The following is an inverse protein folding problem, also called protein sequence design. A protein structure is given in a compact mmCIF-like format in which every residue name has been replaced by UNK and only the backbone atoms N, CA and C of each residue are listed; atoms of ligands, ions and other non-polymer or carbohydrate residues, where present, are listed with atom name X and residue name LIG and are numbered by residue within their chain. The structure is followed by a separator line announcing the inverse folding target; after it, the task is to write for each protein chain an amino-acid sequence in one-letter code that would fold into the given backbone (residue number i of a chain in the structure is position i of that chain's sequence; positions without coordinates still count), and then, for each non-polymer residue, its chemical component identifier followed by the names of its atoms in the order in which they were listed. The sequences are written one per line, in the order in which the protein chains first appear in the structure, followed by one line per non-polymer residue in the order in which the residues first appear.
data_IF_007138726137
#
_entry.id   IF_007138726137
#
_cell.length_a   1.000
_cell.length_b   1.000
_cell.length_c   1.000
_cell.angle_alpha   90.00
_cell.angle_beta   90.00
_cell.angle_gamma   90.00
#
_symmetry.space_group_name_H-M   'P 1'
#
loop_
_entity.id
_entity.type
_entity.pdbx_description
1 polymer ?
#
# COMPACT_ATOMS: atom_id res chain seq x y z
N UNK A 1 -23.17 -50.37 -9.00
CA UNK A 1 -22.60 -51.25 -10.22
C UNK A 1 -22.26 -49.92 -11.47
N UNK A 2 -21.07 -49.99 -12.00
CA UNK A 2 -20.36 -48.99 -12.87
C UNK A 2 -20.63 -50.15 -14.28
N UNK A 3 -20.69 -49.24 -15.50
CA UNK A 3 -20.53 -49.70 -16.76
C UNK A 3 -18.95 -49.46 -17.48
N UNK A 4 -18.66 -50.66 -17.77
CA UNK A 4 -17.18 -50.37 -17.88
C UNK A 4 -16.79 -50.03 -19.36
N UNK A 5 -16.43 -48.84 -19.95
CA UNK A 5 -16.27 -48.31 -21.51
C UNK A 5 -14.76 -48.73 -21.93
N UNK A 6 -13.95 -49.58 -23.09
CA UNK A 6 -13.31 -49.79 -23.01
C UNK A 6 -12.58 -49.49 -24.51
N UNK A 7 -13.53 -48.35 -25.10
CA UNK A 7 -13.68 -48.33 -25.95
C UNK A 7 -13.82 -46.74 -26.44
N UNK A 8 -13.29 -45.97 -27.48
CA UNK A 8 -13.76 -44.75 -27.54
C UNK A 8 -15.31 -44.38 -27.91
N UNK A 9 -16.07 -43.27 -27.42
CA UNK A 9 -17.29 -42.73 -28.27
C UNK A 9 -17.42 -41.49 -29.43
N UNK A 10 -17.19 -42.02 -30.31
CA UNK A 10 -17.20 -40.20 -30.86
C UNK A 10 -19.40 -40.01 -31.49
N UNK A 11 -19.55 -39.11 -31.02
CA UNK A 11 -20.71 -38.84 -30.97
C UNK A 11 -20.85 -37.73 -32.71
N UNK A 12 -19.83 -37.86 -33.65
CA UNK A 12 -20.01 -37.01 -34.92
C UNK A 12 -20.52 -35.81 -34.50
N UNK A 13 -20.41 -35.21 -33.45
CA UNK A 13 -21.03 -33.84 -33.03
C UNK A 13 -22.72 -33.74 -33.17
N UNK A 14 -23.45 -34.36 -32.62
CA UNK A 14 -25.18 -34.51 -33.13
C UNK A 14 -25.33 -35.45 -31.55
N UNK A 15 -24.76 -36.04 -31.14
CA UNK A 15 -25.04 -36.60 -29.26
C UNK A 15 -24.10 -35.57 -28.51
N UNK A 16 -24.75 -36.02 -27.19
CA UNK A 16 -24.04 -35.45 -26.13
C UNK A 16 -24.30 -36.33 -24.77
N UNK A 17 -23.27 -36.30 -23.74
CA UNK A 17 -23.78 -37.13 -22.46
C UNK A 17 -24.31 -35.86 -21.44
N UNK A 18 -25.00 -36.27 -20.91
CA UNK A 18 -26.57 -35.45 -20.22
C UNK A 18 -26.50 -35.76 -18.86
N UNK A 19 -27.44 -34.92 -17.75
CA UNK A 19 -27.19 -35.37 -16.40
C UNK A 19 -26.29 -35.76 -15.62
N UNK A 20 -24.88 -35.20 -15.81
CA UNK A 20 -23.62 -35.28 -14.94
C UNK A 20 -23.85 -34.29 -13.95
N UNK A 21 -23.41 -35.37 -12.30
CA UNK A 21 -23.55 -33.81 -11.22
C UNK A 21 -22.24 -33.87 -11.23
N UNK A 22 -21.88 -32.72 -10.26
CA UNK A 22 -20.68 -32.10 -10.22
C UNK A 22 -19.55 -33.25 -10.01
N UNK A 23 -18.46 -32.33 -10.79
CA UNK A 23 -17.00 -33.52 -10.45
C UNK A 23 -16.57 -33.32 -8.38
N UNK A 24 -16.65 -34.31 -8.04
CA UNK A 24 -15.73 -33.99 -6.31
C UNK A 24 -14.45 -34.65 -6.36
N UNK A 25 -13.97 -35.94 -7.02
CA UNK A 25 -12.48 -36.46 -7.45
C UNK A 25 -11.97 -35.65 -8.84
N UNK A 26 -10.65 -35.86 -8.46
CA UNK A 26 -9.98 -35.01 -10.06
C UNK A 26 -10.41 -35.69 -10.67
N UNK A 27 -10.12 -36.73 -10.90
CA UNK A 27 -10.38 -37.82 -12.25
C UNK A 27 -11.98 -37.64 -13.25
N UNK A 28 -13.06 -36.67 -11.94
CA UNK A 28 -14.33 -36.61 -12.85
C UNK A 28 -14.73 -35.88 -13.95
N UNK A 29 -15.48 -36.53 -15.03
CA UNK A 29 -15.86 -35.67 -15.99
C UNK A 29 -16.95 -33.95 -15.40
N UNK A 30 -15.76 -33.34 -15.73
CA UNK A 30 -16.56 -31.57 -15.41
C UNK A 30 -17.66 -30.99 -16.19
N UNK A 31 -18.59 -30.94 -15.67
CA UNK A 31 -19.75 -29.95 -16.93
C UNK A 31 -19.52 -28.86 -17.06
N UNK A 32 -19.89 -27.77 -17.77
CA UNK A 32 -19.72 -26.37 -17.97
C UNK A 32 -19.86 -25.24 -17.48
N UNK A 33 -21.02 -25.97 -16.74
CA UNK A 33 -21.41 -24.86 -15.50
C UNK A 33 -20.25 -25.20 -14.71
N UNK A 34 -20.11 -26.02 -13.99
CA UNK A 34 -18.88 -26.40 -12.79
C UNK A 34 -17.62 -25.55 -13.26
N UNK A 35 -17.05 -25.64 -15.01
CA UNK A 35 -16.11 -25.09 -15.41
C UNK A 35 -16.02 -23.44 -15.31
N UNK A 36 -16.98 -23.15 -15.71
CA UNK A 36 -17.36 -21.79 -15.54
C UNK A 36 -17.56 -21.19 -14.18
N UNK A 37 -18.05 -21.63 -13.53
CA UNK A 37 -18.17 -21.46 -12.00
C UNK A 37 -16.67 -21.32 -11.47
N UNK A 38 -15.81 -22.40 -11.94
CA UNK A 38 -14.61 -22.06 -11.33
C UNK A 38 -13.45 -21.33 -12.14
N UNK A 39 -13.83 -21.18 -13.16
CA UNK A 39 -13.08 -20.32 -13.74
C UNK A 39 -13.77 -18.66 -13.91
N UNK A 40 -14.56 -18.68 -13.37
CA UNK A 40 -15.33 -17.44 -12.60
C UNK A 40 -14.37 -16.65 -11.42
N UNK A 41 -13.26 -16.33 -12.16
CA UNK A 41 -12.76 -14.86 -11.40
C UNK A 41 -13.02 -13.89 -11.57
N UNK A 42 -13.67 -13.16 -12.57
CA UNK A 42 -13.61 -11.73 -13.33
C UNK A 42 -14.37 -12.46 -13.93
N UNK A 43 -15.63 -11.32 -14.49
CA UNK A 43 -16.60 -11.04 -15.46
C UNK A 43 -16.75 -9.66 -16.40
N UNK A 44 -15.31 -10.13 -17.18
CA UNK A 44 -15.08 -8.50 -18.31
C UNK A 44 -16.20 -7.92 -18.28
N UNK A 45 -17.18 -6.91 -18.57
CA UNK A 45 -17.67 -5.88 -18.60
C UNK A 45 -16.96 -4.79 -19.84
N UNK A 46 -17.77 -4.34 -20.61
CA UNK A 46 -17.39 -3.20 -21.77
C UNK A 46 -17.12 -1.78 -20.72
N UNK A 47 -16.23 -1.24 -21.04
CA UNK A 47 -16.11 0.47 -20.07
C UNK A 47 -17.44 0.93 -19.98
N UNK A 48 -16.95 1.65 -18.94
CA UNK A 48 -18.08 2.46 -18.44
C UNK A 48 -17.72 3.82 -18.70
N UNK A 49 -18.32 5.25 -19.36
CA UNK A 49 -17.55 5.87 -19.41
C UNK A 49 -16.97 6.96 -18.40
N UNK A 50 -18.58 7.08 -17.21
CA UNK A 50 -18.06 7.31 -15.93
C UNK A 50 -18.88 6.70 -14.81
N UNK A 51 -18.35 6.94 -13.76
CA UNK A 51 -18.48 6.19 -12.06
C UNK A 51 -19.55 7.22 -11.28
N UNK A 52 -20.33 6.65 -10.64
CA UNK A 52 -20.86 7.69 -9.74
C UNK A 52 -20.32 8.16 -8.32
N UNK A 53 -19.50 9.44 -7.93
CA UNK A 53 -19.28 9.64 -6.57
C UNK A 53 -19.68 9.50 -5.44
N UNK A 54 -21.20 9.85 -5.97
CA UNK A 54 -22.23 10.13 -4.86
C UNK A 54 -24.02 9.67 -5.21
N UNK A 55 -24.74 10.09 -4.52
CA UNK A 55 -26.39 9.49 -4.87
C UNK A 55 -26.86 9.76 -6.07
N UNK A 56 -27.11 9.49 -7.10
CA UNK A 56 -27.63 9.83 -8.41
C UNK A 56 -29.24 9.32 -8.75
N UNK A 57 -29.77 10.15 -9.12
CA UNK A 57 -31.35 9.96 -9.50
C UNK A 57 -31.37 9.22 -10.72
N UNK A 58 -31.98 8.35 -10.32
CA UNK A 58 -31.94 7.19 -12.13
C UNK A 58 -33.11 7.61 -12.76
N UNK A 59 -33.94 8.23 -12.30
CA UNK A 59 -35.36 8.77 -13.01
C UNK A 59 -35.03 9.79 -14.00
N UNK A 60 -34.00 10.88 -13.29
CA UNK A 60 -33.24 12.01 -14.09
C UNK A 60 -32.36 12.01 -14.01
N UNK A 61 -31.41 11.49 -14.31
CA UNK A 61 -29.89 11.85 -14.12
C UNK A 61 -28.98 12.74 -14.14
N UNK A 62 -29.72 13.54 -14.92
CA UNK A 62 -28.99 14.94 -15.40
C UNK A 62 -27.97 14.59 -16.54
N UNK A 63 -27.75 16.18 -17.32
CA UNK A 63 -26.43 16.20 -18.45
C UNK A 63 -25.32 15.83 -17.93
N UNK A 64 -24.54 15.87 -16.85
CA UNK A 64 -23.76 15.50 -16.50
C UNK A 64 -23.53 14.87 -14.72
N UNK A 65 -22.39 13.60 -15.42
CA UNK A 65 -22.47 12.80 -14.16
C UNK A 65 -20.78 13.08 -13.78
N UNK A 66 -20.38 13.46 -12.72
CA UNK A 66 -19.40 13.68 -11.85
C UNK A 66 -18.39 14.81 -12.47
N UNK A 67 -18.80 15.53 -13.73
CA UNK A 67 -18.41 16.81 -14.06
C UNK A 67 -18.07 15.94 -16.22
N UNK A 68 -18.69 14.90 -16.24
CA UNK A 68 -18.70 14.39 -17.86
C UNK A 68 -19.69 14.98 -17.97
N UNK A 69 -20.20 15.82 -19.54
CA UNK A 69 -21.09 15.21 -20.14
C UNK A 69 -21.59 14.07 -20.96
N UNK A 70 -23.10 14.21 -20.77
CA UNK A 70 -23.31 12.69 -21.21
C UNK A 70 -24.13 12.80 -22.58
N UNK A 71 -24.11 11.61 -23.09
CA UNK A 71 -24.99 10.96 -24.35
C UNK A 71 -25.47 10.15 -24.24
N UNK A 72 -26.76 10.14 -24.95
CA UNK A 72 -27.62 8.83 -25.33
C UNK A 72 -26.90 7.90 -25.62
N UNK A 73 -26.86 6.58 -24.68
CA UNK A 73 -25.96 5.38 -24.84
C UNK A 73 -25.14 5.07 -24.12
N UNK A 74 -24.40 6.07 -23.40
CA UNK A 74 -23.23 6.10 -22.79
C UNK A 74 -23.71 5.10 -21.30
N UNK A 75 -22.34 4.59 -21.13
CA UNK A 75 -22.69 3.28 -20.23
C UNK A 75 -22.15 4.50 -18.89
N UNK A 76 -22.54 3.78 -17.79
CA UNK A 76 -22.39 4.36 -16.58
C UNK A 76 -22.42 3.75 -15.32
N UNK A 77 -21.08 3.59 -14.53
CA UNK A 77 -21.19 2.89 -13.17
C UNK A 77 -21.72 3.63 -12.08
N UNK A 78 -22.93 2.82 -11.86
CA UNK A 78 -23.89 3.54 -10.88
C UNK A 78 -22.94 2.65 -9.09
N UNK A 79 -21.86 3.47 -8.65
CA UNK A 79 -21.55 2.47 -7.53
C UNK A 79 -22.05 2.88 -5.91
N UNK A 80 -22.40 4.26 -5.74
CA UNK A 80 -22.58 5.12 -4.74
C UNK A 80 -24.31 5.30 -4.21
N UNK A 81 -25.27 5.03 -4.57
CA UNK A 81 -26.16 4.81 -4.54
C UNK A 81 -26.69 5.17 -3.14
N UNK A 82 -27.31 5.99 -2.15
CA UNK A 82 -28.00 5.27 -0.67
C UNK A 82 -28.91 3.91 -0.54
N UNK A 83 -29.31 3.46 -1.66
CA UNK A 83 -29.98 2.54 -1.56
C UNK A 83 -29.10 1.50 -2.70
N UNK A 84 -28.39 0.52 -2.02
CA UNK A 84 -26.99 -0.33 -2.50
C UNK A 84 -28.15 -1.29 -3.69
N UNK A 85 -29.29 -1.54 -3.39
CA UNK A 85 -29.84 -2.46 -4.35
C UNK A 85 -29.59 -1.90 -5.86
N UNK A 86 -30.01 -0.55 -5.86
CA UNK A 86 -29.95 0.37 -7.25
C UNK A 86 -28.22 0.52 -7.67
N UNK A 87 -27.51 -0.15 -6.97
CA UNK A 87 -26.11 0.09 -8.07
C UNK A 87 -26.10 -0.69 -8.96
N UNK A 88 -25.19 -0.72 -9.82
CA UNK A 88 -24.75 -1.61 -11.28
C UNK A 88 -24.65 -0.77 -12.56
N UNK A 89 -24.46 -1.20 -13.44
CA UNK A 89 -24.06 -0.57 -14.84
C UNK A 89 -25.70 -0.12 -15.59
N UNK A 90 -25.51 1.18 -16.11
CA UNK A 90 -26.72 1.62 -16.34
C UNK A 90 -26.17 2.09 -18.02
N UNK A 91 -26.88 2.22 -18.93
CA UNK A 91 -27.19 2.93 -19.58
C UNK A 91 -28.09 4.39 -19.39
N UNK A 92 -27.02 5.53 -19.72
CA UNK A 92 -28.16 6.83 -19.70
C UNK A 92 -28.91 7.34 -21.03
N UNK A 93 -30.07 7.95 -21.03
CA UNK A 93 -30.87 7.69 -21.84
C UNK A 93 -31.12 9.14 -21.97
N UNK A 94 -31.13 9.89 -21.35
CA UNK A 94 -31.31 11.43 -21.55
C UNK A 94 -31.65 11.90 -20.09
N UNK A 95 -31.29 13.22 -20.03
CA UNK A 95 -30.82 14.16 -18.95
C UNK A 95 -32.02 14.18 -17.85
N UNK A 96 -33.14 14.29 -18.70
CA UNK A 96 -34.59 13.77 -17.78
C UNK A 96 -35.48 12.52 -17.90
N UNK A 97 -34.63 11.72 -18.65
CA UNK A 97 -35.48 10.31 -19.17
C UNK A 97 -34.64 9.07 -18.13
N UNK A 98 -35.36 8.17 -17.49
CA UNK A 98 -34.82 6.92 -16.55
C UNK A 98 -33.68 6.42 -17.61
N UNK A 99 -32.71 5.98 -16.81
CA UNK A 99 -31.38 5.50 -16.85
C UNK A 99 -31.80 4.12 -16.93
N UNK A 100 -31.63 3.13 -17.51
CA UNK A 100 -32.05 1.72 -17.83
C UNK A 100 -30.38 0.77 -17.58
N UNK A 101 -30.55 -0.05 -16.49
CA UNK A 101 -29.58 -1.27 -16.55
C UNK A 101 -29.48 -1.73 -17.52
N UNK A 102 -27.82 -1.94 -17.98
CA UNK A 102 -27.42 -2.23 -19.18
C UNK A 102 -27.22 -3.53 -19.38
N UNK A 103 -27.70 -3.78 -20.78
CA UNK A 103 -28.85 -5.45 -21.48
C UNK A 103 -27.42 -6.73 -20.49
N UNK A 104 -26.01 -6.24 -20.53
CA UNK A 104 -25.15 -7.19 -20.35
C UNK A 104 -25.04 -7.38 -18.54
N UNK A 105 -25.95 -6.60 -17.52
CA UNK A 105 -25.76 -6.48 -16.64
C UNK A 105 -26.87 -6.31 -15.80
N UNK A 106 -28.02 -7.05 -16.70
CA UNK A 106 -29.49 -7.03 -15.91
C UNK A 106 -29.81 -7.92 -14.94
N UNK A 107 -28.85 -9.01 -15.01
CA UNK A 107 -29.58 -10.20 -14.36
C UNK A 107 -28.56 -9.73 -12.77
N UNK A 108 -28.86 -11.22 -11.62
CA UNK A 108 -27.73 -10.95 -10.66
C UNK A 108 -26.64 -11.97 -11.23
N UNK A 109 -26.76 -12.65 -11.97
CA UNK A 109 -25.88 -13.73 -12.52
C UNK A 109 -25.08 -13.12 -13.49
N UNK A 110 -25.29 -12.06 -13.94
CA UNK A 110 -24.53 -11.19 -15.00
C UNK A 110 -23.22 -9.83 -14.04
N UNK A 111 -24.23 -9.54 -13.52
CA UNK A 111 -23.51 -8.68 -12.52
C UNK A 111 -22.50 -9.41 -11.60
N UNK A 112 -22.79 -10.52 -10.98
CA UNK A 112 -21.78 -11.10 -10.10
C UNK A 112 -20.85 -11.52 -10.69
N UNK A 113 -19.76 -11.09 -9.59
CA UNK A 113 -18.35 -11.34 -10.14
C UNK A 113 -17.89 -10.24 -11.17
N UNK A 114 -18.60 -8.95 -12.19
CA UNK A 114 -18.79 -8.62 -13.33
C UNK A 114 -17.45 -7.21 -12.77
N UNK A 115 -16.76 -7.15 -13.66
CA UNK A 115 -15.85 -5.83 -13.94
C UNK A 115 -15.43 -4.79 -14.64
N UNK A 116 -15.48 -3.85 -14.31
CA UNK A 116 -15.84 -2.49 -15.72
C UNK A 116 -14.46 -1.62 -15.14
N UNK A 117 -13.69 -1.39 -16.16
CA UNK A 117 -13.13 0.00 -16.49
C UNK A 117 -13.89 1.53 -16.56
N UNK A 118 -13.15 2.66 -15.54
CA UNK A 118 -14.23 3.72 -16.08
C UNK A 118 -13.08 4.88 -17.18
N UNK A 119 -13.50 5.37 -17.90
CA UNK A 119 -12.86 6.19 -19.10
C UNK A 119 -12.53 7.55 -18.76
N UNK A 120 -13.45 8.26 -17.84
CA UNK A 120 -13.82 9.55 -17.71
C UNK A 120 -14.35 10.13 -16.36
N UNK A 121 -13.53 11.11 -15.87
CA UNK A 121 -14.12 11.87 -14.85
C UNK A 121 -13.45 11.57 -13.40
N UNK A 122 -13.24 11.73 -12.15
CA UNK A 122 -12.69 11.32 -11.03
C UNK A 122 -11.88 10.05 -10.91
N UNK A 123 -12.89 8.57 -11.48
CA UNK A 123 -11.95 7.65 -11.36
C UNK A 123 -11.56 7.02 -12.77
N UNK A 124 -11.22 8.27 -13.60
CA UNK A 124 -10.27 7.31 -14.86
C UNK A 124 -9.43 6.51 -14.86
N UNK A 125 -9.35 5.77 -15.68
CA UNK A 125 -8.58 4.58 -15.30
C UNK A 125 -8.43 3.77 -14.20
N UNK A 126 -9.31 4.25 -13.55
CA UNK A 126 -9.90 2.99 -12.34
C UNK A 126 -10.28 1.29 -12.72
N UNK A 127 -10.31 0.42 -12.27
CA UNK A 127 -11.33 -0.71 -12.51
C UNK A 127 -12.17 -1.11 -11.09
N UNK A 128 -13.37 -1.51 -11.32
CA UNK A 128 -14.06 -2.10 -10.24
C UNK A 128 -14.52 -3.50 -10.21
N UNK A 129 -15.03 -4.25 -9.39
CA UNK A 129 -15.53 -5.27 -9.06
C UNK A 129 -16.85 -5.01 -8.70
N UNK A 130 -17.48 -5.76 -8.84
CA UNK A 130 -18.63 -6.56 -8.44
C UNK A 130 -18.47 -7.46 -6.29
N UNK A 131 -18.48 -7.12 -5.97
CA UNK A 131 -18.27 -8.06 -4.67
C UNK A 131 -19.46 -8.74 -4.12
N UNK A 132 -20.43 -8.09 -4.36
CA UNK A 132 -21.24 -9.14 -3.41
C UNK A 132 -22.43 -10.38 -3.90
N UNK A 133 -21.77 -11.49 -2.85
CA UNK A 133 -22.15 -12.69 -3.17
C UNK A 133 -23.45 -13.09 -3.53
N UNK A 134 -24.03 -13.78 -4.37
CA UNK A 134 -25.62 -14.90 -4.46
C UNK A 134 -26.48 -13.41 -4.10
N UNK A 135 -26.23 -12.05 -4.48
CA UNK A 135 -27.44 -11.17 -4.22
C UNK A 135 -28.68 -11.25 -5.00
N UNK A 136 -29.89 -10.74 -4.51
CA UNK A 136 -31.02 -10.73 -5.58
C UNK A 136 -30.87 -8.96 -5.91
N UNK A 137 -31.00 -9.04 -7.25
CA UNK A 137 -31.15 -7.60 -8.18
C UNK A 137 -32.69 -7.11 -8.01
N UNK A 138 -31.69 -6.27 -7.19
CA UNK A 138 -33.20 -5.06 -6.94
C UNK A 138 -33.92 -5.03 -5.81
N UNK A 139 -33.42 -5.74 -4.74
CA UNK A 139 -33.41 -5.78 -3.60
C UNK A 139 -32.62 -6.11 -2.79
N UNK A 140 -31.62 -6.79 -3.09
CA UNK A 140 -29.97 -7.03 -2.29
C UNK A 140 -29.44 -6.24 -2.60
N UNK A 141 -28.25 -5.26 -1.73
CA UNK A 141 -27.09 -4.78 -1.64
C UNK A 141 -26.23 -5.45 -3.12
N UNK A 142 -25.62 -4.13 -3.68
CA UNK A 142 -25.09 -4.30 -4.65
C UNK A 142 -23.60 -3.65 -4.82
N UNK A 143 -22.66 -3.98 -4.17
CA UNK A 143 -21.29 -3.76 -3.81
C UNK A 143 -20.07 -3.70 -4.74
N UNK A 144 -19.51 -2.22 -5.18
CA UNK A 144 -18.03 -2.48 -6.48
C UNK A 144 -17.47 -1.51 -5.11
N UNK A 145 -16.41 -2.68 -5.54
CA UNK A 145 -15.11 -2.02 -4.66
C UNK A 145 -13.81 -2.09 -5.64
N UNK A 146 -12.98 -1.32 -5.22
CA UNK A 146 -11.69 -1.08 -6.49
C UNK A 146 -11.05 -2.50 -7.12
N UNK A 147 -10.54 -2.36 -8.47
CA UNK A 147 -10.25 -3.70 -8.62
C UNK A 147 -8.96 -3.44 -9.25
N UNK A 148 -7.49 -4.65 -9.19
CA UNK A 148 -6.64 -3.65 -10.35
C UNK A 148 -5.72 -2.76 -9.95
N UNK A 149 -6.38 -1.72 -9.41
CA UNK A 149 -5.44 -0.60 -8.81
C UNK A 149 -4.53 -0.63 -8.22
N UNK A 150 -3.48 -0.58 -8.35
CA UNK A 150 -2.61 -0.14 -7.11
C UNK A 150 -2.57 0.60 -6.35
N UNK A 151 -2.58 0.93 -5.41
CA UNK A 151 -3.24 1.88 -4.11
C UNK A 151 -2.76 3.01 -4.98
N UNK A 152 -3.11 4.00 -4.74
CA UNK A 152 -2.48 5.64 -4.90
C UNK A 152 -1.62 6.02 -4.18
N UNK A 153 -1.20 7.09 -4.38
CA UNK A 153 0.22 7.69 -3.11
C UNK A 153 -0.71 7.85 -2.05
N UNK A 154 0.39 7.27 -1.56
CA UNK A 154 0.02 7.73 0.67
C UNK A 154 0.43 8.96 0.82
N UNK A 155 -1.30 9.29 1.52
CA UNK A 155 -1.11 11.04 2.46
C UNK A 155 -1.65 10.56 3.95
N UNK A 156 -1.29 11.44 4.44
CA UNK A 156 -1.76 11.94 6.26
C UNK A 156 -3.14 11.21 6.26
N UNK A 157 -3.85 11.73 5.08
CA UNK A 157 -5.40 11.15 5.44
C UNK A 157 -6.01 9.82 4.99
N UNK A 158 -4.94 9.02 4.01
CA UNK A 158 -5.54 8.26 2.93
C UNK A 158 -4.11 6.98 3.11
N UNK A 159 -4.87 6.03 3.18
CA UNK A 159 -3.86 4.40 2.73
C UNK A 159 -3.25 4.73 1.25
N UNK A 160 -1.64 4.02 1.08
CA UNK A 160 -1.37 4.37 0.02
C UNK A 160 -0.30 3.68 -0.66
N UNK A 161 0.47 3.65 -1.48
CA UNK A 161 1.85 3.84 -1.34
C UNK A 161 2.78 4.59 -1.38
N UNK A 162 4.40 4.74 -0.68
CA UNK A 162 5.04 5.45 -0.61
C UNK A 162 6.26 5.05 -0.77
N UNK A 163 7.47 5.83 -1.49
CA UNK A 163 8.51 5.58 -2.17
C UNK A 163 9.55 5.19 -0.77
N UNK A 164 10.53 4.48 -0.95
CA UNK A 164 11.59 4.52 0.43
C UNK A 164 12.22 5.54 -0.38
N UNK A 165 12.57 6.98 1.03
CA UNK A 165 13.66 7.95 0.84
C UNK A 165 15.27 7.29 0.55
N UNK A 166 15.54 8.45 0.11
CA UNK A 166 16.86 8.22 -0.12
C UNK A 166 17.63 8.85 0.92
N UNK A 167 19.27 8.70 1.17
CA UNK A 167 19.75 9.55 1.93
C UNK A 167 19.47 10.98 2.23
N UNK A 168 20.09 11.27 0.70
CA UNK A 168 20.38 12.93 0.63
C UNK A 168 18.58 13.10 1.02
N UNK A 169 17.36 12.47 0.96
CA UNK A 169 15.96 12.93 1.07
C UNK A 169 16.05 13.23 2.33
N UNK A 170 16.58 12.40 3.32
CA UNK A 170 16.03 12.19 4.83
C UNK A 170 17.66 12.88 5.45
N UNK A 171 18.07 13.11 5.21
CA UNK A 171 19.15 14.08 5.62
C UNK A 171 18.28 15.47 5.44
N UNK A 172 17.88 15.64 4.29
CA UNK A 172 17.13 17.14 3.65
C UNK A 172 15.89 17.45 4.57
N UNK A 173 15.38 16.54 5.06
CA UNK A 173 14.01 16.67 5.99
C UNK A 173 12.98 17.47 5.58
N UNK A 174 12.56 17.81 4.60
CA UNK A 174 11.75 18.32 3.74
C UNK A 174 10.46 17.45 3.03
N UNK A 175 11.00 16.37 3.00
CA UNK A 175 10.36 15.44 2.45
C UNK A 175 9.16 14.68 2.99
N UNK A 176 7.65 14.50 2.82
CA UNK A 176 6.85 14.25 3.31
C UNK A 176 5.95 13.10 2.87
N UNK A 177 6.22 12.89 1.65
CA UNK A 177 6.00 11.85 0.77
C UNK A 177 6.68 10.43 0.76
N UNK A 178 8.01 10.28 1.53
CA UNK A 178 8.09 8.78 1.34
C UNK A 178 8.87 9.01 2.38
N UNK A 179 9.11 7.29 3.26
CA UNK A 179 9.22 6.38 4.12
C UNK A 179 10.87 6.02 4.09
N UNK A 180 11.20 6.40 5.58
CA UNK A 180 12.34 6.48 5.91
C UNK A 180 12.63 4.85 6.26
N UNK A 181 13.80 4.22 6.10
CA UNK A 181 14.24 2.89 6.55
C UNK A 181 15.19 2.93 7.34
N UNK A 182 15.14 1.65 8.60
CA UNK A 182 16.32 1.89 9.88
C UNK A 182 17.72 2.47 9.24
N UNK A 183 17.97 1.97 8.14
CA UNK A 183 19.43 2.55 7.52
C UNK A 183 19.38 3.45 7.19
N UNK A 184 18.57 4.62 6.83
CA UNK A 184 18.31 5.67 6.30
C UNK A 184 18.64 6.38 8.19
N UNK A 185 17.51 6.21 8.70
CA UNK A 185 17.54 6.52 10.21
C UNK A 185 19.14 6.61 10.83
N UNK A 186 19.34 5.29 10.75
CA UNK A 186 21.13 5.30 11.45
C UNK A 186 22.05 6.28 11.19
N UNK A 187 21.60 6.52 9.81
CA UNK A 187 22.78 7.56 9.28
C UNK A 187 22.41 8.50 8.92
N UNK A 188 21.01 9.21 9.07
CA UNK A 188 20.81 10.61 9.17
C UNK A 188 21.39 11.16 9.71
N UNK A 189 21.76 12.34 8.83
CA UNK A 189 23.36 13.59 9.50
C UNK A 189 23.22 14.21 10.75
N UNK A 190 21.61 14.04 10.80
CA UNK A 190 21.43 15.67 11.99
C UNK A 190 21.28 14.46 13.66
N UNK A 191 21.59 12.98 13.37
CA UNK A 191 21.64 12.33 14.48
C UNK A 191 22.69 12.37 15.43
N UNK A 192 22.87 12.52 16.81
CA UNK A 192 23.26 12.84 18.00
C UNK A 192 24.00 11.62 17.83
N UNK A 193 25.45 11.87 17.83
CA UNK A 193 26.92 10.97 17.75
C UNK A 193 27.34 11.08 19.18
N UNK A 194 27.72 9.97 19.40
CA UNK A 194 28.52 9.20 20.97
C UNK A 194 29.93 8.66 20.46
N UNK A 195 30.81 9.16 21.26
CA UNK A 195 31.69 8.52 21.16
C UNK A 195 32.89 8.49 22.85
N UNK A 196 32.80 7.34 22.95
CA UNK A 196 33.67 7.15 24.89
C UNK A 196 34.41 6.16 25.03
N UNK A 197 35.67 6.30 25.70
CA UNK A 197 37.00 5.59 25.49
C UNK A 197 37.35 5.80 27.28
N UNK A 198 38.07 4.91 27.81
CA UNK A 198 39.15 5.13 29.09
C UNK A 198 39.95 5.73 28.75
N UNK A 199 40.95 6.70 29.57
CA UNK A 199 42.21 6.88 29.81
C UNK A 199 42.74 7.06 30.92
N UNK A 200 43.75 6.83 30.47
CA UNK A 200 45.04 6.40 31.65
C UNK A 200 46.10 5.39 31.47
N UNK A 201 47.32 6.20 31.36
CA UNK A 201 48.38 4.61 31.47
C UNK A 201 49.58 5.21 32.63
N UNK A 202 49.29 6.04 33.36
CA UNK A 202 50.25 5.89 34.50
C UNK A 202 51.71 6.62 34.40
N UNK A 203 51.68 7.44 33.09
CA UNK A 203 52.80 7.95 32.85
C UNK A 203 52.53 9.01 32.07
N UNK A 204 51.57 9.40 30.97
CA UNK A 204 51.30 10.15 30.08
C UNK A 204 50.40 11.60 30.61
N UNK A 205 50.62 12.76 30.87
CA UNK A 205 49.31 13.65 31.31
C UNK A 205 48.85 14.07 29.76
N UNK A 206 49.18 13.86 28.64
CA UNK A 206 48.23 14.29 27.78
C UNK A 206 47.89 13.08 26.79
N UNK A 207 46.64 13.01 26.65
CA UNK A 207 45.94 12.29 26.16
C UNK A 207 45.12 12.79 24.70
N UNK A 208 45.28 12.36 23.42
CA UNK A 208 44.53 12.78 22.13
C UNK A 208 43.40 11.40 22.09
N UNK A 209 42.29 12.00 22.23
CA UNK A 209 41.20 11.44 21.93
C UNK A 209 40.60 11.67 20.72
N UNK A 210 40.42 9.95 19.70
CA UNK A 210 40.75 10.59 18.61
C UNK A 210 38.42 9.76 18.65
N UNK A 211 37.83 10.90 18.26
CA UNK A 211 36.29 10.14 18.62
C UNK A 211 35.74 10.49 16.87
N UNK A 212 36.19 10.98 15.93
CA UNK A 212 36.00 10.54 13.94
C UNK A 212 34.44 11.26 14.47
N UNK A 213 33.70 12.26 14.63
CA UNK A 213 32.40 12.28 15.01
C UNK A 213 31.82 14.44 13.95
N UNK A 214 33.20 14.08 13.17
CA UNK A 214 33.21 15.12 11.83
C UNK A 214 33.00 16.56 12.33
N UNK A 215 33.05 16.90 13.13
CA UNK A 215 32.96 18.35 13.88
C UNK A 215 33.44 18.25 15.33
N UNK A 216 34.27 19.85 15.28
CA UNK A 216 34.67 20.49 16.79
C UNK A 216 33.26 20.88 17.63
N UNK A 217 32.28 21.04 17.47
CA UNK A 217 30.99 21.26 18.09
C UNK A 217 30.77 20.20 19.01
N UNK A 218 31.67 19.69 19.80
CA UNK A 218 31.27 18.95 20.90
C UNK A 218 31.48 19.07 21.98
N UNK A 219 30.51 18.33 23.19
CA UNK A 219 30.91 18.42 24.64
C UNK A 219 31.21 17.42 25.10
N UNK A 220 32.49 17.57 25.90
CA UNK A 220 33.40 16.49 26.64
C UNK A 220 33.35 16.33 28.00
N UNK A 221 32.78 15.41 28.43
CA UNK A 221 33.09 15.52 30.14
C UNK A 221 33.70 13.83 30.25
N UNK A 222 34.17 14.23 31.37
CA UNK A 222 35.23 13.32 32.06
C UNK A 222 34.85 12.78 33.30
N UNK A 223 34.59 11.43 33.63
CA UNK A 223 34.14 11.19 35.11
C UNK A 223 35.16 10.32 35.50
N UNK A 224 35.10 9.52 37.09
CA UNK A 224 35.70 8.55 37.30
C UNK A 224 35.31 7.08 36.71
N UNK A 225 36.03 6.06 36.18
CA UNK A 225 35.87 5.08 35.88
C UNK A 225 35.55 3.88 36.92
N UNK A 226 35.77 3.97 38.02
CA UNK A 226 35.50 3.69 39.32
C UNK A 226 35.01 4.58 40.62
N UNK A 227 34.61 3.39 41.48
CA UNK A 227 33.64 4.87 42.80
C UNK A 227 32.62 5.31 42.50
N UNK A 228 32.65 6.74 42.14
CA UNK A 228 31.00 7.20 42.51
C UNK A 228 30.88 7.80 41.19
N UNK A 229 31.73 7.61 40.35
CA UNK A 229 31.82 8.14 38.51
C UNK A 229 31.51 9.91 38.35
N UNK A 230 31.78 10.37 39.24
CA UNK A 230 32.32 12.18 39.36
C UNK A 230 32.38 12.36 38.36
N UNK A 231 32.35 13.93 37.91
CA UNK A 231 32.53 14.48 36.81
C UNK A 231 33.90 15.23 37.35
N UNK A 232 34.97 15.16 36.71
CA UNK A 232 36.12 15.38 36.54
C UNK A 232 36.45 16.82 35.77
N UNK A 233 36.94 18.66 35.87
CA UNK A 233 37.62 19.02 35.28
C UNK A 233 39.00 18.96 35.10
N UNK A 234 38.83 19.11 33.72
CA UNK A 234 40.45 19.04 33.02
C UNK A 234 40.51 19.95 31.76
N UNK A 235 41.78 20.27 31.59
CA UNK A 235 41.71 21.06 30.02
C UNK A 235 41.44 20.00 29.28
N UNK A 236 40.60 20.45 28.39
CA UNK A 236 39.67 19.72 26.92
C UNK A 236 40.70 21.22 25.67
N UNK A 237 40.86 20.79 25.08
CA UNK A 237 41.41 21.20 23.66
C UNK A 237 40.72 20.69 22.13
N UNK A 238 40.23 21.14 21.34
CA UNK A 238 39.86 20.92 20.32
C UNK A 238 40.43 20.52 18.99
N UNK A 239 41.98 19.93 19.43
CA UNK A 239 42.64 19.86 18.32
C UNK A 239 41.81 19.87 17.10
N UNK A 240 41.27 18.92 16.27
CA UNK A 240 40.88 18.69 15.03
C UNK A 240 38.91 18.27 15.26
N UNK A 241 38.52 18.41 13.63
CA UNK A 241 37.24 17.91 14.07
C UNK A 241 36.65 16.27 14.16
N UNK A 242 37.71 15.72 14.33
CA UNK A 242 37.30 14.02 14.71
C UNK A 242 39.05 14.27 16.55
N UNK A 243 38.98 15.27 16.62
CA UNK A 243 39.90 14.65 17.88
C UNK A 243 39.97 15.74 18.85
N UNK A 244 39.99 15.37 19.96
CA UNK A 244 40.23 16.06 21.68
C UNK A 244 41.44 15.88 22.18
N UNK A 245 42.33 17.07 22.79
CA UNK A 245 43.27 16.54 23.36
C UNK A 245 42.73 17.00 24.69
N UNK A 246 43.13 16.04 25.90
CA UNK A 246 43.17 16.28 27.51
C UNK A 246 44.07 16.36 28.37
N UNK A 247 44.53 17.36 28.92
CA UNK A 247 45.73 17.23 30.06
C UNK A 247 45.82 17.96 31.59
N UNK A 248 46.12 17.21 32.03
CA UNK A 248 46.08 16.34 33.19
C UNK A 248 47.13 17.24 34.02
N UNK A 249 47.24 17.63 35.07
CA UNK A 249 48.12 17.83 35.87
C UNK A 249 49.39 16.84 36.55
N UNK A 250 48.51 15.60 36.56
CA UNK A 250 49.13 14.51 37.40
C UNK A 250 49.03 13.60 36.23
N UNK A 251 50.03 12.68 35.68
CA UNK A 251 49.77 11.43 34.71
C UNK A 251 48.28 10.22 35.68
N UNK A 252 47.39 9.80 35.09
CA UNK A 252 46.14 9.25 35.74
C UNK A 252 46.72 7.49 35.30
N UNK A 253 46.43 6.55 36.62
CA UNK A 253 46.72 5.40 36.48
C UNK A 253 46.22 4.77 35.61
N UNK A 254 46.04 3.69 35.23
CA UNK A 254 45.35 2.85 33.84
C UNK A 254 44.37 2.69 34.40
N UNK A 255 43.23 3.26 33.39
CA UNK A 255 42.03 3.52 32.75
C UNK A 255 41.36 4.43 34.06
N UNK A 256 41.62 5.27 34.15
CA UNK A 256 41.41 5.72 36.04
C UNK A 256 39.97 6.35 35.07
N UNK A 257 39.50 7.08 34.00
CA UNK A 257 39.06 8.22 34.09
C UNK A 257 38.49 7.72 32.25
N UNK A 258 36.88 8.02 32.71
CA UNK A 258 36.10 7.86 31.67
C UNK A 258 35.58 8.70 30.55
N UNK A 259 36.29 8.85 29.50
CA UNK A 259 35.58 10.35 29.04
C UNK A 259 34.46 9.72 27.79
N UNK A 260 33.82 10.78 27.31
CA UNK A 260 32.50 10.97 26.85
C UNK A 260 32.32 11.98 25.83
N UNK A 261 32.61 12.09 24.52
CA UNK A 261 32.71 13.19 23.80
C UNK A 261 31.30 12.77 22.71
N UNK A 262 30.21 13.78 22.35
CA UNK A 262 28.91 13.89 22.47
C UNK A 262 28.79 15.52 21.18
N UNK A 263 28.08 14.98 20.40
CA UNK A 263 28.19 15.95 19.42
C UNK A 263 26.46 16.24 18.69
#
# INVERSE_FOLDING_TARGET
MSRQVLTNLDFNGVAKVVGLLDPSAAQDAATKAYVDSVIEGLAWKDSVRVATQSNLNLASPGASIDGVSLSAGDRVLVRAQSTAAENGIYIWNGAATPATRAPDCNTAAELEQAVTTVEEGTSAGASYRQTAVNFTLGSGAVSWSAFGTAAGAASESSAGVAEIATQAETDTGTDDARIVTPLKLANWSGRKLKYATDVGDGSATQYTITHNLNTRDVQVEIYRNSGNYDSVIVDVERTSVNAVRLTFASAPSSNQFRVVVLA
#
